data_IF_427005559845
#
_entry.id   IF_427005559845
#
_cell.length_a   1.000
_cell.length_b   1.000
_cell.length_c   1.000
_cell.angle_alpha   90.00
_cell.angle_beta   90.00
_cell.angle_gamma   90.00
#
_symmetry.space_group_name_H-M   'P 1'
#
loop_
_entity.id
_entity.type
_entity.pdbx_description
1 polymer ?
#
# COMPACT_ATOMS: atom_id res chain seq x y z
N UNK A 1 7.19 0.61 -17.71
CA UNK A 1 6.97 1.78 -18.90
C UNK A 1 6.09 2.80 -19.20
N UNK A 2 4.97 2.80 -18.76
CA UNK A 2 3.93 3.70 -19.86
C UNK A 2 3.40 5.11 -18.62
N UNK A 3 4.64 5.05 -17.86
CA UNK A 3 4.62 6.49 -17.05
C UNK A 3 5.78 6.92 -17.01
N UNK A 4 7.08 6.61 -18.01
CA UNK A 4 8.21 6.89 -18.08
C UNK A 4 8.48 8.79 -18.32
N UNK A 5 7.64 8.92 -19.35
CA UNK A 5 7.56 10.18 -20.14
C UNK A 5 6.44 11.59 -19.59
N UNK A 6 6.16 10.42 -18.91
CA UNK A 6 4.92 12.04 -17.52
C UNK A 6 6.20 12.87 -17.16
N UNK A 7 5.99 14.56 -17.29
CA UNK A 7 6.44 15.40 -16.35
C UNK A 7 6.34 15.12 -15.54
N UNK A 8 7.39 15.86 -15.00
CA UNK A 8 7.13 15.88 -13.00
C UNK A 8 6.76 17.56 -12.32
N UNK A 9 5.48 17.79 -13.04
CA UNK A 9 4.61 18.69 -12.63
C UNK A 9 3.22 18.30 -11.89
N UNK A 10 2.67 19.12 -11.01
CA UNK A 10 1.34 18.81 -10.45
C UNK A 10 0.27 18.53 -11.49
N UNK A 11 0.19 19.30 -12.73
CA UNK A 11 -0.96 19.21 -13.61
C UNK A 11 -0.52 17.18 -14.24
N UNK A 12 0.60 17.17 -14.70
CA UNK A 12 0.84 15.45 -15.59
C UNK A 12 0.53 14.77 -14.56
N UNK A 13 1.42 14.86 -13.28
CA UNK A 13 1.16 13.80 -12.28
C UNK A 13 -0.35 13.52 -11.52
N UNK A 14 -1.18 14.07 -11.86
CA UNK A 14 -2.77 14.40 -11.56
C UNK A 14 -3.62 13.53 -12.43
N UNK A 15 -3.17 14.18 -13.81
CA UNK A 15 -4.02 13.19 -14.81
C UNK A 15 -3.27 11.77 -15.25
N UNK A 16 -2.02 11.78 -14.70
CA UNK A 16 -1.87 10.04 -14.97
C UNK A 16 -2.48 9.49 -13.32
N UNK A 17 -3.06 10.39 -12.03
CA UNK A 17 -3.73 9.23 -11.25
C UNK A 17 -3.04 9.10 -10.16
N UNK A 18 -2.08 10.40 -10.09
CA UNK A 18 -1.18 10.73 -8.68
C UNK A 18 -1.57 11.72 -7.85
N UNK A 19 -0.53 11.75 -6.69
CA UNK A 19 -0.52 13.67 -6.96
C UNK A 19 1.09 14.01 -6.63
N UNK A 20 1.26 15.16 -7.37
CA UNK A 20 2.69 15.58 -6.83
C UNK A 20 2.75 16.43 -5.60
N UNK A 21 3.43 15.56 -4.11
CA UNK A 21 3.62 16.54 -2.77
C UNK A 21 4.84 16.58 -2.93
N UNK A 22 5.62 16.54 -1.50
CA UNK A 22 7.46 17.15 -1.57
C UNK A 22 8.24 17.12 -2.67
N UNK A 23 7.85 16.67 -3.30
CA UNK A 23 9.12 16.40 -4.64
C UNK A 23 9.54 14.82 -4.39
N UNK A 24 9.48 14.45 -3.19
CA UNK A 24 10.27 12.88 -2.62
C UNK A 24 9.64 11.92 -4.31
N UNK A 25 10.58 11.34 -4.98
CA UNK A 25 10.82 10.56 -5.95
C UNK A 25 10.93 9.15 -4.83
N UNK A 26 10.27 7.80 -4.90
CA UNK A 26 10.77 6.72 -4.55
C UNK A 26 10.70 5.82 -5.50
N UNK A 27 11.86 4.78 -6.09
CA UNK A 27 11.85 4.01 -7.11
C UNK A 27 11.72 2.46 -6.28
N UNK A 28 11.35 1.74 -7.12
CA UNK A 28 11.08 0.61 -6.46
C UNK A 28 11.61 -0.15 -7.30
N UNK A 29 12.55 -1.44 -7.92
CA UNK A 29 12.92 -2.16 -9.18
C UNK A 29 11.72 -3.74 -8.24
N UNK A 30 11.69 -4.50 -9.87
CA UNK A 30 11.24 -5.30 -10.19
C UNK A 30 11.89 -6.84 -8.84
N UNK A 31 12.76 -6.62 -7.93
CA UNK A 31 12.83 -7.28 -6.90
C UNK A 31 12.10 -6.79 -5.50
N UNK A 32 11.47 -6.10 -5.64
CA UNK A 32 11.06 -5.10 -4.49
C UNK A 32 9.48 -5.85 -4.26
N UNK A 33 8.45 -6.51 -3.18
CA UNK A 33 7.49 -7.10 -3.11
C UNK A 33 6.39 -5.47 -2.88
N UNK A 34 5.97 -5.61 -3.34
CA UNK A 34 4.67 -4.22 -3.56
C UNK A 34 3.81 -4.44 -2.49
N UNK A 35 3.59 -5.31 -2.02
CA UNK A 35 2.33 -6.47 -0.62
C UNK A 35 3.67 -5.52 0.54
N UNK A 36 4.78 -5.83 0.84
CA UNK A 36 5.69 -5.31 1.92
C UNK A 36 6.03 -4.21 1.68
N UNK A 37 5.91 -3.23 0.77
CA UNK A 37 5.95 -1.73 0.52
C UNK A 37 4.64 -1.20 1.14
N UNK A 38 3.62 -1.98 1.02
CA UNK A 38 2.03 -1.34 1.07
C UNK A 38 2.19 -1.21 2.77
N UNK A 39 2.62 -2.55 3.21
CA UNK A 39 2.16 -3.36 4.81
C UNK A 39 3.32 -2.06 5.17
N UNK A 40 4.47 -1.36 4.90
CA UNK A 40 5.46 -0.72 5.66
C UNK A 40 5.13 0.89 6.06
N UNK A 41 4.23 0.78 4.46
CA UNK A 41 3.51 2.31 4.30
C UNK A 41 2.21 2.15 5.53
N UNK A 42 1.58 1.88 5.28
CA UNK A 42 0.59 1.90 6.61
C UNK A 42 0.65 1.72 7.59
N UNK A 43 1.77 0.67 7.66
CA UNK A 43 2.42 0.90 9.27
C UNK A 43 3.14 2.07 9.83
N UNK A 44 3.38 2.67 8.47
CA UNK A 44 4.17 4.23 8.73
C UNK A 44 2.80 5.00 9.90
N UNK A 45 1.96 5.10 8.94
CA UNK A 45 0.73 5.92 9.25
C UNK A 45 -0.06 5.28 10.20
N UNK A 46 -0.02 4.65 10.41
CA UNK A 46 -0.27 3.96 11.87
C UNK A 46 0.13 4.39 12.83
N UNK A 47 1.29 4.13 12.74
CA UNK A 47 2.24 4.50 13.92
C UNK A 47 2.15 6.18 14.00
N UNK A 48 2.03 7.10 13.19
CA UNK A 48 2.23 8.61 13.17
C UNK A 48 0.61 9.17 12.96
N UNK A 49 -0.57 8.13 13.22
CA UNK A 49 -1.60 8.60 13.60
C UNK A 49 -1.79 9.46 14.91
N UNK A 50 -1.95 10.70 14.81
CA UNK A 50 -2.56 11.14 16.35
C UNK A 50 -3.54 10.92 17.00
N UNK A 51 -4.49 9.76 16.42
CA UNK A 51 -5.67 8.90 17.32
C UNK A 51 -6.71 9.83 17.21
N UNK A 52 -7.06 10.95 16.65
CA UNK A 52 -8.28 11.88 17.05
C UNK A 52 -9.53 11.21 16.11
N UNK A 53 -9.50 10.91 14.99
CA UNK A 53 -10.22 10.13 14.49
C UNK A 53 -10.90 8.89 14.06
N UNK A 54 -12.01 8.43 14.70
CA UNK A 54 -11.83 6.34 14.54
C UNK A 54 -11.55 6.08 12.86
N UNK A 55 -12.02 6.86 11.97
CA UNK A 55 -11.71 5.57 10.45
C UNK A 55 -9.99 6.11 10.28
N UNK A 56 -9.31 6.97 10.63
CA UNK A 56 -8.21 7.00 10.32
C UNK A 56 -7.27 6.21 11.82
N UNK A 57 -7.88 5.97 13.12
CA UNK A 57 -7.08 5.46 13.97
C UNK A 57 -7.41 3.81 13.68
N UNK A 58 -8.41 3.78 13.91
CA UNK A 58 -8.97 2.37 13.78
C UNK A 58 -9.05 1.77 12.09
N UNK A 59 -8.85 2.26 11.37
CA UNK A 59 -8.96 1.94 9.92
C UNK A 59 -7.48 1.95 9.59
N UNK A 60 -6.54 2.56 9.52
CA UNK A 60 -4.98 1.97 9.54
C UNK A 60 -4.30 1.09 10.67
N UNK A 61 -5.09 0.77 11.34
CA UNK A 61 -4.58 -0.43 12.39
C UNK A 61 -5.16 -1.70 12.12
N UNK A 62 -6.48 -1.41 11.27
CA UNK A 62 -6.71 -2.98 10.59
C UNK A 62 -5.92 -3.36 9.87
N UNK A 63 -6.14 -2.15 8.61
CA UNK A 63 -5.00 -2.64 7.19
C UNK A 63 -3.51 -3.13 7.63
N UNK A 64 -3.59 -2.39 8.62
CA UNK A 64 -1.62 -3.05 9.17
C UNK A 64 -2.14 -4.58 9.64
N UNK A 65 -2.76 -4.93 10.55
CA UNK A 65 -3.40 -6.09 10.89
C UNK A 65 -3.21 -7.40 9.46
N UNK A 66 -3.73 -6.78 8.30
CA UNK A 66 -4.46 -7.69 7.10
C UNK A 66 -2.65 -7.66 6.47
N UNK A 67 -2.15 -6.56 6.28
CA UNK A 67 -1.24 -6.60 6.06
C UNK A 67 -0.28 -7.63 6.21
N UNK A 68 -0.04 -7.40 7.94
CA UNK A 68 0.61 -8.95 8.88
C UNK A 68 0.44 -9.78 8.51
N UNK A 69 -0.88 -10.05 8.13
CA UNK A 69 -1.64 -11.48 7.97
C UNK A 69 -1.23 -12.16 6.70
N UNK A 70 -1.17 -11.18 5.85
CA UNK A 70 -0.34 -11.47 4.01
C UNK A 70 0.93 -12.22 4.27
N UNK A 71 1.72 -10.71 5.29
CA UNK A 71 3.55 -11.60 5.51
C UNK A 71 3.43 -13.33 6.14
N UNK A 72 2.49 -13.25 6.70
CA UNK A 72 2.28 -14.43 7.93
C UNK A 72 1.98 -15.67 7.28
N UNK A 73 1.81 -15.45 5.88
CA UNK A 73 0.74 -16.21 4.99
C UNK A 73 -0.82 -16.75 5.47
N UNK A 74 -1.90 -16.31 6.34
CA UNK A 74 -2.72 -16.15 7.06
C UNK A 74 -3.87 -15.53 6.30
N UNK A 75 -3.48 -14.78 5.03
CA UNK A 75 -4.44 -13.85 4.58
C UNK A 75 -5.44 -14.74 3.39
N UNK A 76 -6.87 -14.20 3.48
CA UNK A 76 -7.92 -15.07 2.52
C UNK A 76 -7.74 -13.60 1.65
N UNK A 77 -8.48 -14.58 0.33
CA UNK A 77 -8.89 -13.82 -0.93
C UNK A 77 -9.75 -12.98 -0.73
N UNK A 78 -10.77 -12.61 0.01
CA UNK A 78 -11.67 -11.64 0.71
C UNK A 78 -10.78 -10.60 1.70
N UNK A 79 -9.55 -10.78 1.68
CA UNK A 79 -9.06 -9.54 2.60
C UNK A 79 -8.00 -8.13 1.84
N UNK A 80 -8.26 -8.68 0.18
CA UNK A 80 -7.65 -7.82 -0.65
C UNK A 80 -8.74 -7.03 -1.31
N UNK A 81 -10.51 -7.69 -0.88
CA UNK A 81 -11.55 -6.48 -1.06
C UNK A 81 -11.86 -5.67 0.09
N UNK A 82 -11.39 -6.35 1.43
CA UNK A 82 -11.26 -5.61 2.65
C UNK A 82 -11.01 -4.51 2.87
N UNK A 83 -9.08 -4.82 2.32
CA UNK A 83 -7.87 -3.43 2.33
C UNK A 83 -9.07 -2.32 1.37
N UNK A 84 -9.88 -2.53 0.23
CA UNK A 84 -9.84 -1.67 -0.75
C UNK A 84 -11.23 -0.98 -0.02
N UNK A 85 -12.21 -1.74 0.66
CA UNK A 85 -13.22 -1.44 1.39
C UNK A 85 -13.01 -0.48 2.80
N UNK A 86 -11.99 -0.94 3.73
CA UNK A 86 -11.71 0.39 5.10
C UNK A 86 -10.71 1.32 4.18
N UNK A 87 -10.24 1.45 3.28
CA UNK A 87 -9.19 2.51 2.45
C UNK A 87 -10.54 3.06 1.82
N UNK A 88 -11.36 3.36 1.31
CA UNK A 88 -12.70 4.12 1.17
C UNK A 88 -13.75 4.59 2.10
N UNK A 89 -13.01 4.25 3.21
CA UNK A 89 -14.09 3.94 4.54
C UNK A 89 -12.83 5.22 5.43
N UNK A 90 -12.15 5.52 5.02
CA UNK A 90 -10.89 6.39 5.44
C UNK A 90 -10.96 7.91 5.01
N UNK A 91 -10.90 7.26 3.35
CA UNK A 91 -10.44 8.58 2.59
C UNK A 91 -11.64 9.44 2.77
N UNK A 92 -12.03 10.46 2.47
CA UNK A 92 -12.87 11.86 2.47
C UNK A 92 -13.50 11.72 4.14
N UNK A 93 -13.15 10.90 5.30
CA UNK A 93 -13.94 10.81 5.95
C UNK A 93 -13.52 11.39 7.33
N UNK A 94 -11.71 11.28 7.48
CA UNK A 94 -11.05 11.97 8.33
C UNK A 94 -10.79 13.50 8.68
N UNK A 95 -10.66 13.88 9.64
CA UNK A 95 -10.42 15.34 10.22
C UNK A 95 -9.04 15.87 9.33
N UNK A 96 -8.01 15.34 9.03
CA UNK A 96 -6.97 16.04 8.45
C UNK A 96 -6.82 14.98 7.32
N UNK A 97 -5.78 15.30 6.38
CA UNK A 97 -5.47 15.01 5.19
C UNK A 97 -4.41 13.55 5.76
N UNK A 98 -4.01 13.16 6.91
CA UNK A 98 -2.85 11.93 7.28
C UNK A 98 -4.43 10.93 6.62
N UNK A 99 -5.27 10.93 7.12
CA UNK A 99 -6.02 9.90 6.48
C UNK A 99 -6.24 9.40 5.28
N UNK A 100 -6.60 10.61 4.39
CA UNK A 100 -6.43 10.20 3.23
C UNK A 100 -5.70 9.80 2.65
N UNK A 101 -4.11 10.07 2.69
CA UNK A 101 -2.62 9.85 2.60
C UNK A 101 -2.69 8.24 2.70
N UNK A 102 -3.14 8.04 3.90
CA UNK A 102 -2.49 6.57 4.48
C UNK A 102 -3.49 5.48 3.69
N UNK A 103 -4.24 5.83 2.67
CA UNK A 103 -4.76 4.89 1.81
C UNK A 103 -5.03 4.97 0.35
N UNK A 104 -4.03 6.16 0.27
CA UNK A 104 -3.88 5.99 -1.90
C UNK A 104 -2.54 4.96 -2.46
N UNK A 105 -1.62 5.05 -1.32
CA UNK A 105 -0.49 4.11 -1.93
C UNK A 105 -0.87 2.31 -1.75
N UNK A 106 -1.66 2.28 -0.99
CA UNK A 106 -2.07 0.86 -0.86
C UNK A 106 -3.65 0.85 -1.85
N UNK A 107 -3.69 1.79 -2.02
CA UNK A 107 -4.99 1.26 -3.25
C UNK A 107 -4.36 1.40 -4.79
N UNK A 108 -3.50 2.06 -4.83
CA UNK A 108 -2.59 2.03 -6.18
C UNK A 108 -2.37 0.60 -6.54
N UNK A 109 -1.48 0.17 -4.85
CA UNK A 109 -0.43 -0.94 -4.87
C UNK A 109 -1.37 -2.15 -5.31
N UNK A 110 -2.76 -2.32 -4.69
CA UNK A 110 -3.78 -3.08 -5.14
C UNK A 110 -4.35 -3.18 -6.43
N UNK A 111 -4.81 -2.25 -7.01
CA UNK A 111 -4.64 -1.73 -8.79
C UNK A 111 -3.76 -2.29 -9.64
N UNK A 112 -2.62 -2.09 -9.51
CA UNK A 112 -1.10 -2.44 -10.17
C UNK A 112 -0.56 -3.77 -10.49
N UNK A 113 -0.74 -4.07 -9.59
CA UNK A 113 -0.01 -5.34 -8.63
C UNK A 113 -0.81 -6.16 -7.76
N UNK A 114 -2.04 -6.52 -8.33
CA UNK A 114 -3.26 -7.53 -7.47
C UNK A 114 -2.62 -8.84 -7.19
N UNK A 115 -1.75 -9.42 -8.80
CA UNK A 115 -1.01 -10.62 -8.77
C UNK A 115 -0.46 -11.25 -7.97
N UNK A 116 0.03 -9.79 -7.03
CA UNK A 116 1.36 -10.68 -6.04
C UNK A 116 0.87 -10.49 -4.54
N UNK A 117 -0.43 -9.95 -4.65
CA UNK A 117 -1.18 -10.41 -3.24
C UNK A 117 -2.03 -11.99 -3.56
N UNK A 118 -2.32 -11.75 -4.74
CA UNK A 118 -3.12 -13.65 -5.45
C UNK A 118 -1.53 -14.38 -4.72
N UNK A 119 -0.63 -14.36 -5.06
CA UNK A 119 0.64 -14.67 -5.39
C UNK A 119 1.01 -15.10 -3.14
N UNK A 120 0.83 -14.12 -2.84
CA UNK A 120 1.00 -14.13 -1.22
C UNK A 120 0.34 -15.33 -0.97
N UNK A 121 -1.25 -14.99 -1.36
CA UNK A 121 -2.08 -15.73 -0.45
C UNK A 121 -2.34 -17.00 -0.93
N UNK A 122 -1.79 -17.65 -2.66
CA UNK A 122 -1.72 -19.24 -2.76
C UNK A 122 -0.36 -19.33 -2.34
N UNK A 123 0.73 -18.72 -2.10
CA UNK A 123 2.15 -19.55 -1.46
C UNK A 123 1.68 -19.26 -0.27
N UNK A 124 0.96 -18.73 0.49
CA UNK A 124 0.92 -18.44 1.61
C UNK A 124 2.44 -18.06 2.53
N UNK A 125 2.84 -16.65 2.07
CA UNK A 125 3.93 -15.81 2.93
C UNK A 125 4.71 -15.48 1.48
N UNK A 126 5.27 -14.16 1.47
CA UNK A 126 5.62 -13.69 0.34
C UNK A 126 6.93 -14.18 -0.60
N UNK A 127 6.66 -14.10 -2.03
CA UNK A 127 7.48 -14.55 -2.81
C UNK A 127 8.76 -14.13 -3.26
N UNK A 128 8.99 -13.02 -2.85
CA UNK A 128 9.73 -12.08 -3.24
C UNK A 128 10.79 -12.67 -2.14
N UNK A 129 10.89 -13.29 -0.82
CA UNK A 129 12.04 -13.37 0.25
C UNK A 129 12.41 -14.49 -0.17
N UNK A 130 12.43 -15.24 -0.56
CA UNK A 130 12.66 -16.65 -0.90
C UNK A 130 13.62 -16.13 -2.67
N UNK A 131 13.76 -15.08 -3.35
CA UNK A 131 13.81 -14.62 -4.10
C UNK A 131 15.65 -13.93 -3.73
N UNK A 132 15.51 -13.17 -2.68
CA UNK A 132 16.73 -12.25 -1.87
C UNK A 132 17.40 -13.53 -1.23
N UNK A 133 16.74 -14.72 -0.34
CA UNK A 133 17.90 -15.75 0.54
C UNK A 133 18.34 -16.41 -0.94
N UNK A 134 17.87 -16.60 -1.85
CA UNK A 134 18.44 -17.31 -2.97
C UNK A 134 19.67 -16.68 -3.56
N UNK A 135 19.45 -15.21 -4.17
CA UNK A 135 20.48 -13.98 -4.12
C UNK A 135 21.25 -14.06 -3.71
N UNK A 136 21.58 -14.02 -2.04
CA UNK A 136 23.00 -13.74 -1.01
C UNK A 136 23.39 -14.88 -0.98
N UNK A 137 22.73 -16.60 -1.19
CA UNK A 137 23.42 -17.54 -1.13
C UNK A 137 24.50 -17.90 -1.96
#
# INVERSE_FOLDING_TARGET
>A
PQHLDVALDFDAIQKAGSLAGAGAMVVMDETTCMVDAARRYVKFFHHESCGKCTPCREGTFWMANIFDRMEAGEAKAADVDLLLDIGYSIDGRSFCPLGDASTWFPRSVIKFFRDEFQQHISEKGCPFKKSVEEAVA
#
